data_IF_473954587726
#
_entry.id   IF_473954587726
#
_cell.length_a   1.000
_cell.length_b   1.000
_cell.length_c   1.000
_cell.angle_alpha   90.00
_cell.angle_beta   90.00
_cell.angle_gamma   90.00
#
_symmetry.space_group_name_H-M   'P 1'
#
loop_
_entity.id
_entity.type
_entity.pdbx_description
1 polymer ?
#
# COMPACT_ATOMS: atom_id res chain seq x y z
N UNK A 1 33.89 -10.49 -32.52
CA UNK A 1 34.14 -9.96 -31.35
C UNK A 1 33.19 -9.42 -30.28
N UNK A 2 33.14 -10.05 -29.22
CA UNK A 2 32.34 -9.73 -28.25
C UNK A 2 33.05 -9.30 -26.86
N UNK A 3 32.88 -7.58 -27.03
CA UNK A 3 33.63 -7.35 -25.55
C UNK A 3 32.89 -7.70 -24.31
N UNK A 4 33.36 -8.66 -23.60
CA UNK A 4 32.55 -8.51 -22.61
C UNK A 4 33.34 -7.96 -21.14
N UNK A 5 32.13 -7.34 -20.73
CA UNK A 5 33.20 -6.67 -19.57
C UNK A 5 32.80 -7.19 -18.30
N UNK A 6 34.21 -6.82 -17.70
CA UNK A 6 34.34 -7.92 -16.28
C UNK A 6 33.63 -7.68 -15.11
N UNK A 7 33.32 -6.35 -15.27
CA UNK A 7 32.88 -5.32 -14.20
C UNK A 7 31.69 -5.72 -13.01
N UNK A 8 30.65 -7.12 -14.00
CA UNK A 8 29.08 -7.29 -13.08
C UNK A 8 29.38 -8.00 -12.00
N UNK A 9 29.72 -8.89 -11.93
CA UNK A 9 30.02 -10.16 -11.39
C UNK A 9 30.36 -9.49 -9.61
N UNK A 10 31.26 -8.56 -9.18
CA UNK A 10 32.25 -8.18 -8.38
C UNK A 10 30.85 -7.83 -7.18
N UNK A 11 29.72 -6.93 -8.32
CA UNK A 11 28.99 -6.11 -7.22
C UNK A 11 27.92 -7.02 -6.99
N UNK A 12 27.75 -8.06 -7.53
CA UNK A 12 26.94 -9.28 -7.14
C UNK A 12 26.73 -10.23 -6.08
N UNK A 13 28.46 -10.46 -6.21
CA UNK A 13 29.29 -11.38 -4.68
C UNK A 13 28.57 -10.12 -3.68
N UNK A 14 28.83 -8.88 -3.68
CA UNK A 14 28.91 -7.79 -2.57
C UNK A 14 27.50 -7.74 -1.89
N UNK A 15 26.48 -7.74 -2.76
CA UNK A 15 25.03 -7.65 -2.63
C UNK A 15 24.76 -9.16 -2.11
N UNK A 16 24.98 -10.19 -2.41
CA UNK A 16 24.31 -11.33 -1.90
C UNK A 16 23.96 -10.92 -0.61
N UNK A 17 25.24 -11.08 0.78
CA UNK A 17 24.69 -11.25 2.13
C UNK A 17 23.72 -10.51 2.38
N UNK A 18 23.77 -9.28 1.51
CA UNK A 18 22.68 -8.36 2.16
C UNK A 18 21.25 -8.19 1.99
N UNK A 19 21.19 -9.45 0.54
CA UNK A 19 19.94 -9.94 -0.15
C UNK A 19 19.42 -11.17 1.22
N UNK A 20 20.26 -11.70 1.91
CA UNK A 20 20.12 -12.94 2.44
C UNK A 20 19.59 -12.16 4.26
N UNK A 21 20.44 -11.24 4.36
CA UNK A 21 20.11 -10.73 5.58
C UNK A 21 18.79 -9.66 5.32
N UNK A 22 17.64 -9.58 4.72
CA UNK A 22 16.98 -9.11 3.89
C UNK A 22 15.90 -9.64 4.21
N UNK A 23 16.30 -11.29 3.60
CA UNK A 23 15.34 -12.14 3.43
C UNK A 23 14.98 -13.08 4.81
N UNK A 24 16.15 -13.23 5.65
CA UNK A 24 15.98 -13.73 7.01
C UNK A 24 15.43 -12.35 8.11
N UNK A 25 15.17 -11.24 7.74
CA UNK A 25 14.61 -10.07 8.46
C UNK A 25 13.06 -10.37 8.25
N UNK A 26 12.96 -10.53 6.92
CA UNK A 26 11.35 -10.65 6.44
C UNK A 26 10.49 -11.90 7.12
N UNK A 27 11.59 -12.86 6.88
CA UNK A 27 11.18 -14.38 7.59
C UNK A 27 11.02 -14.42 9.28
N UNK A 28 11.61 -13.87 9.72
CA UNK A 28 11.53 -13.64 11.30
C UNK A 28 10.48 -12.78 11.55
N UNK A 29 10.12 -11.60 10.92
CA UNK A 29 9.35 -10.55 10.46
C UNK A 29 7.53 -11.62 10.30
N UNK A 30 7.94 -12.00 9.66
CA UNK A 30 6.64 -13.11 9.59
C UNK A 30 5.71 -13.79 10.42
N UNK A 31 6.82 -14.86 10.90
CA UNK A 31 6.73 -15.49 11.86
C UNK A 31 6.46 -15.10 13.49
N UNK A 32 7.18 -13.99 13.59
CA UNK A 32 6.59 -12.99 14.59
C UNK A 32 5.27 -12.53 14.59
N UNK A 33 4.85 -12.34 13.75
CA UNK A 33 3.14 -11.69 13.11
C UNK A 33 2.31 -12.73 13.49
N UNK A 34 2.66 -14.25 12.69
CA UNK A 34 1.97 -15.52 12.88
C UNK A 34 2.07 -15.75 14.13
N UNK A 35 2.80 -15.68 14.99
CA UNK A 35 2.88 -16.42 16.43
C UNK A 35 1.94 -15.13 17.66
N UNK A 36 2.94 -13.59 17.32
CA UNK A 36 2.13 -12.83 18.47
C UNK A 36 1.03 -11.98 17.80
N UNK A 37 0.83 -11.80 16.23
CA UNK A 37 0.37 -11.17 15.71
C UNK A 37 -1.75 -11.48 16.52
N UNK A 38 -2.11 -10.49 17.14
CA UNK A 38 -3.48 -10.40 17.63
C UNK A 38 -4.12 -9.98 16.05
N UNK A 39 -4.82 -11.04 15.79
CA UNK A 39 -5.41 -10.74 14.02
C UNK A 39 -6.91 -9.92 14.95
N UNK A 40 -6.51 -9.13 14.67
CA UNK A 40 -8.41 -8.26 14.56
C UNK A 40 -8.89 -8.45 13.17
N UNK A 41 -9.82 -9.01 13.40
CA UNK A 41 -11.17 -9.26 12.76
C UNK A 41 -11.99 -8.12 12.82
N UNK A 42 -12.54 -7.45 12.39
CA UNK A 42 -13.63 -6.15 11.82
C UNK A 42 -15.08 -5.97 12.24
N UNK A 43 -15.67 -6.06 12.65
CA UNK A 43 -17.06 -6.64 13.40
C UNK A 43 -17.84 -6.01 11.86
N UNK A 44 -17.51 -5.46 10.79
CA UNK A 44 -18.12 -5.11 9.49
C UNK A 44 -17.31 -5.91 8.42
N UNK A 45 -18.13 -6.22 7.25
CA UNK A 45 -17.92 -7.05 6.10
C UNK A 45 -16.48 -6.00 5.54
N UNK A 46 -15.27 -6.65 5.58
CA UNK A 46 -14.59 -5.74 4.97
C UNK A 46 -13.66 -6.03 4.21
N UNK A 47 -13.74 -5.55 2.55
CA UNK A 47 -12.63 -5.79 1.24
C UNK A 47 -11.67 -4.87 1.75
N UNK A 48 -10.32 -5.82 1.72
CA UNK A 48 -8.66 -5.51 1.71
C UNK A 48 -8.41 -5.43 0.06
N UNK A 49 -7.80 -3.91 -0.32
CA UNK A 49 -7.34 -3.93 -1.87
C UNK A 49 -6.01 -3.37 -1.23
N UNK A 50 -4.94 -3.95 -2.17
CA UNK A 50 -3.37 -4.45 -1.43
C UNK A 50 -2.56 -4.66 -2.62
N UNK A 51 -1.12 -4.01 -2.82
CA UNK A 51 -0.09 -4.35 -3.93
C UNK A 51 0.96 -5.82 -3.69
N UNK A 52 0.88 -6.57 -3.91
CA UNK A 52 2.06 -7.51 -4.02
C UNK A 52 3.26 -6.73 -5.00
N UNK A 53 3.36 -5.65 -5.59
CA UNK A 53 4.41 -4.81 -6.21
C UNK A 53 4.32 -3.16 -6.12
N UNK A 54 5.44 -2.40 -5.90
CA UNK A 54 5.49 -1.06 -5.70
C UNK A 54 5.10 -0.53 -7.43
N UNK A 55 4.26 0.51 -7.18
CA UNK A 55 3.98 1.43 -8.26
C UNK A 55 2.52 1.32 -8.53
N UNK A 56 1.98 2.38 -9.41
CA UNK A 56 0.73 2.09 -9.87
C UNK A 56 -0.27 0.91 -10.46
N UNK A 57 -0.90 -0.17 -9.84
CA UNK A 57 -1.37 -1.36 -9.95
C UNK A 57 -2.75 -1.25 -10.26
N UNK A 58 -3.56 0.19 -10.34
CA UNK A 58 -4.80 0.13 -10.57
C UNK A 58 -5.68 0.20 -9.54
N UNK A 59 -4.89 0.38 -8.11
CA UNK A 59 -5.65 0.29 -6.62
C UNK A 59 -7.03 1.30 -6.98
N UNK A 60 -6.98 2.30 -7.53
CA UNK A 60 -7.92 3.35 -6.98
C UNK A 60 -8.89 3.21 -8.28
N UNK A 61 -8.60 2.78 -9.40
CA UNK A 61 -9.66 2.23 -10.21
C UNK A 61 -10.67 1.74 -10.04
N UNK A 62 -9.73 0.50 -9.44
CA UNK A 62 -11.08 -1.04 -8.52
C UNK A 62 -11.85 -0.13 -7.51
N UNK A 63 -11.41 0.60 -6.60
CA UNK A 63 -11.73 1.43 -5.56
C UNK A 63 -12.65 1.59 -6.29
N UNK A 64 -12.83 2.57 -6.58
CA UNK A 64 -13.96 3.43 -7.54
C UNK A 64 -14.94 2.39 -7.96
N UNK A 65 -15.09 1.54 -8.93
CA UNK A 65 -15.49 0.39 -9.27
C UNK A 65 -16.40 -0.33 -8.35
N UNK A 66 -15.70 -0.57 -7.31
CA UNK A 66 -16.47 -1.31 -6.14
C UNK A 66 -17.51 -0.13 -5.58
N UNK A 67 -16.94 1.02 -5.78
CA UNK A 67 -17.87 1.82 -5.02
C UNK A 67 -19.47 2.35 -5.61
N UNK A 68 -18.70 2.26 -7.09
CA UNK A 68 -20.02 2.60 -8.10
C UNK A 68 -21.14 1.31 -7.95
N UNK A 69 -20.77 0.35 -7.44
CA UNK A 69 -21.80 -0.89 -7.56
C UNK A 69 -22.36 -1.12 -6.21
N UNK A 70 -22.09 -0.62 -5.00
CA UNK A 70 -22.86 -0.48 -3.53
C UNK A 70 -23.54 0.47 -3.67
N UNK A 71 -24.85 -0.31 -3.38
CA UNK A 71 -25.86 0.79 -3.05
C UNK A 71 -26.11 1.24 -1.03
N UNK A 72 -24.91 0.53 -0.47
CA UNK A 72 -25.32 0.88 1.09
C UNK A 72 -23.84 1.74 1.28
N UNK A 73 -24.36 2.44 2.27
CA UNK A 73 -23.00 3.15 2.95
C UNK A 73 -21.92 2.30 3.18
N UNK A 74 -20.48 2.77 2.09
CA UNK A 74 -19.16 2.34 2.75
C UNK A 74 -18.46 3.24 3.16
N UNK A 75 -17.28 2.94 3.94
CA UNK A 75 -16.25 3.73 4.59
C UNK A 75 -15.17 2.96 3.93
N UNK A 76 -14.28 3.96 3.07
CA UNK A 76 -12.69 3.77 2.79
C UNK A 76 -11.76 4.06 3.82
N UNK A 77 -10.98 2.99 4.14
CA UNK A 77 -9.66 3.24 4.77
C UNK A 77 -8.45 3.82 3.90
N UNK A 78 -7.57 4.55 4.05
CA UNK A 78 -6.65 4.86 2.74
C UNK A 78 -5.70 5.13 4.30
N UNK A 79 -4.25 4.76 3.93
CA UNK A 79 -2.74 5.46 4.57
C UNK A 79 -2.93 6.54 4.43
N UNK A 80 -3.06 6.90 3.36
CA UNK A 80 -2.49 9.07 3.25
C UNK A 80 -1.78 8.97 3.02
N UNK A 81 -0.64 8.24 1.84
CA UNK A 81 0.54 8.38 1.37
C UNK A 81 0.40 9.70 0.80
N UNK A 82 1.57 10.72 1.30
CA UNK A 82 1.78 12.02 1.00
C UNK A 82 1.27 13.10 1.22
N UNK A 83 0.25 12.40 2.61
CA UNK A 83 -0.52 13.46 3.54
C UNK A 83 0.66 14.35 4.43
N UNK A 84 0.56 15.23 4.43
CA UNK A 84 1.68 16.02 5.69
C UNK A 84 0.50 15.75 7.52
N UNK A 85 -0.15 15.81 7.43
CA UNK A 85 -1.17 15.47 8.96
C UNK A 85 -1.29 14.13 9.25
N UNK A 86 -1.12 14.25 10.46
CA UNK A 86 -0.74 12.51 11.40
C UNK A 86 -2.19 12.32 12.38
N UNK A 87 -2.13 10.96 12.24
CA UNK A 87 -3.38 10.49 12.85
C UNK A 87 -4.52 10.44 11.92
N UNK A 88 -5.71 10.07 12.70
CA UNK A 88 -7.08 9.84 11.85
C UNK A 88 -7.30 11.38 11.26
N UNK A 89 -7.66 10.65 10.09
CA UNK A 89 -8.32 12.41 9.56
C UNK A 89 -9.45 11.51 8.43
N UNK A 90 -10.70 12.13 8.61
CA UNK A 90 -11.87 12.32 8.20
C UNK A 90 -11.93 12.96 7.16
N UNK A 91 -11.88 12.46 5.66
CA UNK A 91 -11.98 13.38 4.61
C UNK A 91 -13.09 13.60 4.00
N UNK A 92 -13.33 15.33 4.10
CA UNK A 92 -14.86 15.87 3.74
C UNK A 92 -14.39 16.57 2.46
N UNK A 93 -15.40 16.62 1.81
CA UNK A 93 -15.50 17.56 0.25
C UNK A 93 -14.19 18.53 0.14
N UNK A 94 -14.11 19.31 1.42
CA UNK A 94 -13.59 20.56 1.21
C UNK A 94 -12.04 20.30 2.13
N UNK A 95 -11.90 19.25 2.59
CA UNK A 95 -10.34 18.97 3.02
C UNK A 95 -9.64 19.24 2.25
N UNK A 96 -8.02 20.08 2.59
CA UNK A 96 -7.18 20.59 1.75
C UNK A 96 -6.28 19.34 1.40
N UNK A 97 -6.33 18.88 -0.01
CA UNK A 97 -5.21 18.40 -0.27
C UNK A 97 -3.97 18.13 0.29
N UNK A 98 -3.23 19.04 0.81
CA UNK A 98 -2.15 18.78 1.89
C UNK A 98 -2.00 17.95 3.34
N UNK A 99 -4.11 17.61 3.56
CA UNK A 99 -4.02 17.32 4.80
C UNK A 99 -4.34 15.80 4.13
N UNK A 100 -5.19 15.65 3.61
CA UNK A 100 -5.88 14.39 3.09
C UNK A 100 -4.97 13.74 1.93
N UNK A 101 -4.15 14.10 0.90
CA UNK A 101 -3.19 13.43 0.30
C UNK A 101 -4.51 13.54 -0.95
N UNK A 102 -3.89 13.09 -2.59
CA UNK A 102 -4.52 13.13 -3.68
C UNK A 102 -5.81 12.13 -3.99
N UNK A 103 -4.94 10.85 -3.83
CA UNK A 103 -5.57 9.64 -3.72
C UNK A 103 -6.92 9.57 -2.82
N UNK A 104 -7.11 9.33 -1.30
CA UNK A 104 -8.18 9.61 -0.40
C UNK A 104 -9.57 11.08 -1.38
N UNK A 105 -8.95 12.12 -1.65
CA UNK A 105 -9.74 13.30 -2.50
C UNK A 105 -10.17 12.58 -3.44
N UNK A 106 -9.70 11.69 -4.49
CA UNK A 106 -10.36 11.57 -5.66
C UNK A 106 -10.94 10.46 -5.34
N UNK A 107 -11.16 9.57 -4.36
CA UNK A 107 -12.33 8.79 -4.16
C UNK A 107 -13.29 9.72 -3.58
N UNK A 108 -13.30 10.59 -2.95
CA UNK A 108 -13.93 11.20 -2.18
C UNK A 108 -15.35 11.64 -3.16
N UNK A 109 -14.85 12.36 -3.89
CA UNK A 109 -14.85 13.58 -5.18
C UNK A 109 -15.87 12.03 -6.19
N UNK A 110 -15.55 11.38 -5.88
CA UNK A 110 -16.39 10.04 -7.02
C UNK A 110 -17.58 9.51 -6.70
N UNK A 111 -17.41 9.22 -5.05
CA UNK A 111 -18.60 9.33 -4.47
C UNK A 111 -19.33 9.95 -3.81
N UNK A 112 -19.42 11.06 -3.97
CA UNK A 112 -20.39 12.59 -4.30
C UNK A 112 -20.94 13.08 -4.87
N UNK A 113 -20.61 12.08 -6.21
CA UNK A 113 -21.35 12.46 -7.83
C UNK A 113 -22.22 11.66 -7.71
#
# INVERSE_FOLDING_TARGET
MSLQSPGSNSLKWMLCPFSQICGLIALARRFWFARVGKRFVPPVPTIVIGNLSAGGTGKTPMIKWLLAKRDQPVAVLSRGYGRKSRGFLEVLHDTPVREAGDEPLEIRHTVAG
#
